data_IF_936401798655
#
_entry.id   IF_936401798655
#
_cell.length_a   1.000
_cell.length_b   1.000
_cell.length_c   1.000
_cell.angle_alpha   90.00
_cell.angle_beta   90.00
_cell.angle_gamma   90.00
#
_symmetry.space_group_name_H-M   'P 1'
#
loop_
_entity.id
_entity.type
_entity.pdbx_description
1 polymer ?
#
# COMPACT_ATOMS: atom_id res chain seq x y z
N UNK A 1 19.17 45.95 8.44
CA UNK A 1 18.33 44.82 8.04
C UNK A 1 17.31 44.17 9.36
N UNK A 2 16.24 44.25 8.38
CA UNK A 2 15.12 44.33 9.03
C UNK A 2 14.22 43.78 10.37
N UNK A 3 13.62 44.33 10.95
CA UNK A 3 12.95 43.54 11.97
C UNK A 3 11.55 42.46 11.68
N UNK A 4 11.13 41.57 11.66
CA UNK A 4 10.34 41.47 11.51
C UNK A 4 9.18 40.98 12.19
N UNK A 5 7.55 41.64 11.60
CA UNK A 5 6.95 41.80 12.43
C UNK A 5 5.47 41.24 12.99
N UNK A 6 5.18 40.92 13.31
CA UNK A 6 3.89 40.23 14.07
C UNK A 6 3.31 39.22 13.60
N UNK A 7 2.70 37.91 13.83
CA UNK A 7 1.67 37.40 13.98
C UNK A 7 1.30 36.79 15.45
N UNK A 8 0.55 37.76 16.34
CA UNK A 8 -0.27 37.60 17.10
C UNK A 8 -1.58 36.24 16.72
N UNK A 9 -1.05 35.25 17.02
CA UNK A 9 -2.48 34.29 16.75
C UNK A 9 -3.60 34.23 17.68
N UNK A 10 -4.96 34.98 17.45
CA UNK A 10 -6.15 34.52 18.12
C UNK A 10 -6.32 33.28 18.62
N UNK A 11 -6.09 33.14 20.19
CA UNK A 11 -6.71 32.94 20.73
C UNK A 11 -7.73 32.36 20.73
N UNK A 12 -8.83 31.16 19.59
CA UNK A 12 -10.20 31.10 19.88
C UNK A 12 -10.58 30.30 21.41
N UNK A 13 -11.45 31.26 21.68
CA UNK A 13 -11.96 30.79 23.63
C UNK A 13 -12.58 29.88 23.43
N UNK A 14 -13.12 28.37 23.76
CA UNK A 14 -13.40 27.93 23.73
C UNK A 14 -14.60 28.19 24.97
N UNK A 15 -16.12 28.05 24.99
CA UNK A 15 -16.82 28.59 26.03
C UNK A 15 -16.64 26.92 26.89
N UNK A 16 -17.12 27.43 28.28
CA UNK A 16 -17.61 26.07 29.37
C UNK A 16 -19.13 25.68 29.32
N UNK A 17 -19.41 24.47 28.57
CA UNK A 17 -20.85 24.00 28.89
C UNK A 17 -21.14 23.73 30.04
N UNK A 18 -21.73 24.57 30.58
CA UNK A 18 -22.86 24.38 31.76
C UNK A 18 -24.04 23.57 31.47
N UNK A 19 -23.93 22.10 31.79
CA UNK A 19 -25.14 21.10 31.52
C UNK A 19 -24.92 19.91 32.13
N UNK A 20 -25.36 19.94 33.18
CA UNK A 20 -25.36 18.50 34.19
C UNK A 20 -26.64 17.63 33.73
N UNK A 21 -26.66 17.21 32.23
CA UNK A 21 -27.21 16.37 31.90
C UNK A 21 -26.99 15.34 30.61
N UNK A 22 -25.63 15.19 30.37
CA UNK A 22 -24.42 14.88 29.20
C UNK A 22 -23.65 13.93 29.41
N UNK A 23 -24.01 13.13 30.49
CA UNK A 23 -22.86 12.63 30.59
C UNK A 23 -23.16 11.17 30.08
N UNK A 24 -24.58 10.72 29.34
CA UNK A 24 -24.53 9.34 28.62
C UNK A 24 -24.51 9.31 26.99
N UNK A 25 -24.89 10.91 26.56
CA UNK A 25 -24.47 11.37 25.21
C UNK A 25 -23.32 11.44 24.81
N UNK A 26 -22.49 12.25 25.53
CA UNK A 26 -20.75 12.45 25.15
C UNK A 26 -20.29 11.35 24.95
N UNK A 27 -20.54 10.11 25.88
CA UNK A 27 -20.13 8.19 25.39
C UNK A 27 -20.33 8.21 23.79
N UNK A 28 -21.57 8.09 23.79
CA UNK A 28 -22.20 7.59 22.49
C UNK A 28 -21.42 8.68 20.98
N UNK A 29 -20.95 9.83 21.32
CA UNK A 29 -20.47 10.56 20.02
C UNK A 29 -19.34 10.30 19.91
N UNK A 30 -18.52 9.94 21.51
CA UNK A 30 -16.83 9.42 20.96
C UNK A 30 -16.96 7.79 20.49
N UNK A 31 -17.80 6.94 20.53
CA UNK A 31 -17.78 5.87 19.91
C UNK A 31 -17.96 6.01 18.58
N UNK A 32 -18.92 6.76 18.24
CA UNK A 32 -19.27 6.90 16.60
C UNK A 32 -18.48 7.06 15.92
N UNK A 33 -17.32 7.58 16.01
CA UNK A 33 -15.83 7.93 15.72
C UNK A 33 -14.75 6.94 15.39
N UNK A 34 -14.95 5.62 16.01
CA UNK A 34 -13.90 4.69 16.14
C UNK A 34 -14.64 3.71 14.91
N UNK A 35 -15.41 3.24 14.25
CA UNK A 35 -16.33 2.79 13.07
C UNK A 35 -15.94 3.19 11.79
N UNK A 36 -14.62 3.83 11.13
CA UNK A 36 -14.51 3.57 10.01
C UNK A 36 -13.50 2.13 10.15
N UNK A 37 -13.90 1.06 9.17
CA UNK A 37 -13.29 -0.08 8.71
C UNK A 37 -12.16 0.70 7.79
N UNK A 38 -10.95 0.69 8.20
CA UNK A 38 -9.89 1.33 7.76
C UNK A 38 -10.50 1.90 5.93
N UNK A 39 -10.41 2.61 5.17
CA UNK A 39 -10.17 2.91 4.40
C UNK A 39 -8.69 2.53 3.18
N UNK A 40 -8.63 1.29 3.47
CA UNK A 40 -7.05 0.98 2.84
C UNK A 40 -7.20 0.96 1.27
N UNK A 41 -6.84 1.66 0.44
CA UNK A 41 -7.10 1.53 -0.79
C UNK A 41 -6.15 0.89 -1.18
N UNK A 42 -6.50 -0.25 -2.37
CA UNK A 42 -4.97 -0.80 -3.17
C UNK A 42 -4.06 -0.25 -3.52
N UNK A 43 -4.37 1.04 -3.42
CA UNK A 43 -2.86 1.39 -3.62
C UNK A 43 -1.95 1.91 -2.20
N UNK A 44 -2.17 2.35 -1.09
CA UNK A 44 -1.63 2.18 -0.10
C UNK A 44 -1.10 0.74 0.31
N UNK A 45 -2.09 -0.21 0.38
CA UNK A 45 -1.35 -1.87 0.79
C UNK A 45 -0.41 -1.89 -0.36
N UNK A 46 -0.48 -1.65 -1.54
CA UNK A 46 0.86 -1.92 -2.61
C UNK A 46 2.07 -1.05 -2.31
N UNK A 47 1.45 0.38 -1.45
CA UNK A 47 2.80 1.12 -1.02
C UNK A 47 3.52 0.36 0.16
N UNK A 48 2.31 -0.12 1.14
CA UNK A 48 3.49 -1.03 2.06
C UNK A 48 4.04 -2.13 1.99
N UNK A 49 3.54 -2.94 0.92
CA UNK A 49 4.31 -4.00 0.51
C UNK A 49 5.24 -3.96 -0.49
N UNK A 50 5.50 -2.81 -0.98
CA UNK A 50 6.43 -2.26 -1.92
C UNK A 50 7.75 -1.65 -0.35
N UNK A 51 7.29 -0.76 0.80
CA UNK A 51 8.34 -0.70 1.52
C UNK A 51 8.92 -1.82 1.98
N UNK A 52 8.17 -2.58 2.32
CA UNK A 52 8.55 -3.84 3.05
C UNK A 52 9.43 -4.80 2.02
N UNK A 53 9.12 -5.03 0.91
CA UNK A 53 9.62 -5.69 -0.33
C UNK A 53 11.39 -4.87 -0.48
N UNK A 54 11.38 -3.91 -0.54
CA UNK A 54 12.89 -3.06 -0.46
C UNK A 54 13.53 -2.72 0.94
N UNK A 55 12.91 -3.48 1.98
CA UNK A 55 13.88 -3.13 3.23
C UNK A 55 14.13 -4.72 3.45
N UNK A 56 13.89 -5.24 2.36
CA UNK A 56 14.45 -7.07 2.43
C UNK A 56 12.98 -8.21 3.21
N UNK A 57 12.13 -7.43 3.20
CA UNK A 57 10.97 -8.16 4.51
C UNK A 57 10.14 -8.64 3.48
N UNK A 58 9.98 -9.79 2.72
CA UNK A 58 9.43 -10.78 1.70
C UNK A 58 8.36 -11.06 2.67
N UNK A 59 8.01 -11.32 3.56
CA UNK A 59 7.16 -12.27 4.44
C UNK A 59 6.28 -11.28 4.50
N UNK A 60 6.85 -10.35 4.88
CA UNK A 60 5.70 -8.95 5.51
C UNK A 60 5.28 -7.99 4.27
N UNK A 61 5.89 -7.94 2.91
CA UNK A 61 5.23 -7.89 1.81
C UNK A 61 4.76 -8.85 1.65
N UNK A 62 4.31 -9.73 1.75
CA UNK A 62 3.21 -10.53 1.56
C UNK A 62 1.94 -10.86 1.86
N UNK A 63 2.09 -10.39 3.42
CA UNK A 63 0.88 -10.28 4.42
C UNK A 63 0.00 -8.70 3.83
N UNK A 64 1.17 -7.60 3.31
CA UNK A 64 0.23 -6.70 2.58
C UNK A 64 -0.63 -6.99 1.47
N UNK A 65 -0.06 -7.86 0.62
CA UNK A 65 -0.58 -8.55 -0.71
C UNK A 65 -1.70 -9.29 -0.78
N UNK A 66 -1.76 -9.77 0.41
CA UNK A 66 -2.85 -11.34 0.37
C UNK A 66 -4.14 -11.13 0.69
N UNK A 67 -4.36 -9.27 1.12
CA UNK A 67 -6.12 -9.02 1.47
C UNK A 67 -6.64 -8.80 -0.52
N UNK A 68 -5.17 -8.49 -0.98
CA UNK A 68 -5.84 -7.89 -2.07
C UNK A 68 -6.14 -9.20 -3.34
N UNK A 69 -5.52 -10.15 -2.85
CA UNK A 69 -5.74 -11.31 -4.57
C UNK A 69 -7.07 -11.22 -4.81
N UNK A 70 -8.19 -11.12 -3.76
CA UNK A 70 -9.50 -11.57 -4.31
C UNK A 70 -10.32 -10.45 -5.51
N UNK A 71 -9.77 -8.87 -5.75
CA UNK A 71 -9.53 -7.89 -5.92
C UNK A 71 -8.90 -7.53 -7.31
N UNK A 72 -8.02 -8.68 -7.33
CA UNK A 72 -7.18 -8.33 -8.57
C UNK A 72 -7.50 -8.10 -9.82
N UNK A 73 -8.71 -8.54 -10.05
CA UNK A 73 -9.56 -7.88 -11.70
C UNK A 73 -9.96 -6.82 -11.67
N UNK A 74 -10.31 -5.99 -10.29
CA UNK A 74 -10.77 -4.53 -10.20
C UNK A 74 -10.00 -4.04 -9.98
N UNK A 75 -8.66 -4.08 -10.26
CA UNK A 75 -7.47 -2.92 -9.95
C UNK A 75 -7.71 -2.71 -10.82
N UNK A 76 -6.54 -1.20 -11.13
CA UNK A 76 -6.38 -0.18 -11.81
C UNK A 76 -5.37 -0.45 -12.79
N UNK A 77 -4.79 -0.78 -13.47
CA UNK A 77 -4.30 -1.47 -14.70
C UNK A 77 -2.37 -1.64 -14.26
N UNK A 78 -1.76 -0.41 -13.94
CA UNK A 78 -0.51 0.27 -13.30
C UNK A 78 -0.28 -0.81 -11.84
N UNK A 79 -1.68 -0.62 -10.91
CA UNK A 79 -1.58 -1.17 -9.36
C UNK A 79 -1.36 -2.73 -9.83
N UNK A 80 -2.18 -3.86 -10.79
CA UNK A 80 -1.82 -4.48 -10.68
C UNK A 80 -0.83 -5.34 -11.45
N UNK A 81 0.13 -4.15 -12.37
CA UNK A 81 1.34 -4.99 -12.27
C UNK A 81 2.33 -4.76 -11.46
N UNK A 82 2.58 -3.71 -10.57
CA UNK A 82 3.22 -3.56 -9.59
C UNK A 82 2.88 -4.62 -8.25
N UNK A 83 1.61 -5.07 -8.14
CA UNK A 83 0.93 -5.90 -7.32
C UNK A 83 1.51 -7.47 -7.84
N UNK A 84 1.05 -7.63 -9.34
CA UNK A 84 1.67 -8.97 -9.86
C UNK A 84 3.31 -9.06 -9.50
N UNK A 85 4.01 -7.80 -9.75
CA UNK A 85 5.90 -7.87 -9.75
C UNK A 85 5.88 -7.94 -8.19
N UNK A 86 5.43 -6.86 -7.22
CA UNK A 86 5.76 -7.19 -5.96
C UNK A 86 5.61 -8.52 -5.47
N UNK A 87 4.29 -9.51 -5.35
CA UNK A 87 4.12 -10.81 -4.99
C UNK A 87 5.05 -12.14 -5.68
N UNK A 88 5.55 -11.85 -7.17
CA UNK A 88 5.99 -12.37 -7.84
C UNK A 88 7.71 -12.47 -7.78
N UNK A 89 8.03 -11.07 -6.97
CA UNK A 89 9.78 -11.00 -6.65
C UNK A 89 9.53 -11.20 -5.25
N UNK A 90 8.69 -11.20 -4.10
CA UNK A 90 8.98 -11.75 -3.15
C UNK A 90 8.63 -13.47 -2.71
N UNK A 91 8.12 -13.98 -4.10
CA UNK A 91 7.93 -15.33 -3.69
C UNK A 91 9.62 -16.21 -4.20
N UNK A 92 9.63 -15.77 -4.93
CA UNK A 92 11.17 -15.58 -5.43
C UNK A 92 12.40 -15.52 -5.09
N UNK A 93 12.03 -14.49 -3.97
CA UNK A 93 13.56 -13.94 -2.87
C UNK A 93 13.25 -14.88 -1.75
N UNK A 94 11.84 -15.71 -1.20
CA UNK A 94 11.74 -16.65 -0.79
C UNK A 94 11.86 -17.99 -0.94
N UNK A 95 12.56 -18.27 -2.16
CA UNK A 95 12.83 -19.75 -3.08
C UNK A 95 11.38 -20.49 -3.01
N UNK A 96 10.85 -19.51 -3.50
CA UNK A 96 9.49 -20.93 -4.09
C UNK A 96 9.11 -20.09 -5.47
N UNK A 97 9.74 -21.10 -6.28
CA UNK A 97 9.70 -20.96 -7.55
C UNK A 97 8.58 -20.93 -8.47
N UNK A 98 7.52 -22.13 -8.21
CA UNK A 98 6.35 -22.12 -8.22
C UNK A 98 5.51 -21.22 -8.48
N UNK A 99 5.75 -20.33 -7.51
CA UNK A 99 4.76 -18.84 -7.17
C UNK A 99 5.09 -17.65 -7.84
N UNK A 100 6.65 -18.14 -7.30
CA UNK A 100 7.41 -16.85 -8.24
C UNK A 100 7.06 -17.04 -9.72
N UNK A 101 7.36 -17.82 -10.52
CA UNK A 101 7.15 -18.15 -11.95
C UNK A 101 5.80 -17.26 -12.05
N UNK A 102 4.87 -18.05 -11.89
CA UNK A 102 2.87 -17.71 -12.05
C UNK A 102 3.16 -16.03 -11.68
N UNK A 103 3.36 -15.49 -10.73
CA UNK A 103 3.27 -13.91 -10.35
C UNK A 103 4.22 -13.09 -11.39
N UNK A 104 5.27 -13.63 -11.71
CA UNK A 104 5.81 -12.83 -12.43
C UNK A 104 5.80 -12.93 -13.62
N UNK A 105 4.99 -13.81 -14.75
CA UNK A 105 4.41 -14.02 -15.98
C UNK A 105 3.46 -12.76 -16.02
N UNK A 106 2.77 -13.22 -14.84
CA UNK A 106 1.37 -12.43 -14.99
C UNK A 106 1.67 -10.76 -14.93
N UNK A 107 3.00 -10.11 -14.13
CA UNK A 107 3.38 -9.31 -13.80
C UNK A 107 4.11 -8.69 -15.41
N UNK A 108 4.65 -9.72 -16.11
CA UNK A 108 4.75 -9.30 -17.62
C UNK A 108 3.96 -8.84 -18.24
N UNK A 109 3.06 -9.51 -18.31
CA UNK A 109 1.67 -9.53 -19.22
C UNK A 109 1.14 -8.35 -19.10
N UNK A 110 0.97 -7.85 -17.62
CA UNK A 110 0.64 -6.73 -16.89
C UNK A 110 0.91 -5.47 -17.34
N UNK A 111 2.25 -5.03 -17.20
CA UNK A 111 2.92 -4.77 -17.39
C UNK A 111 3.06 -4.32 -19.24
N UNK A 112 3.28 -4.98 -19.98
CA UNK A 112 3.12 -4.80 -21.46
C UNK A 112 1.42 -4.03 -21.34
N UNK A 113 0.94 -4.98 -21.18
CA UNK A 113 -0.70 -4.55 -21.38
C UNK A 113 -1.08 -2.86 -20.92
N UNK A 114 -0.78 -2.43 -19.89
CA UNK A 114 -1.03 -1.18 -19.27
C UNK A 114 0.39 -0.28 -19.75
N UNK A 115 1.32 -0.23 -20.84
CA UNK A 115 2.22 0.77 -21.03
C UNK A 115 3.38 1.00 -20.57
N UNK A 116 3.78 0.02 -19.89
CA UNK A 116 5.28 -0.24 -19.00
C UNK A 116 4.86 0.45 -17.88
N UNK A 117 3.38 0.37 -16.81
CA UNK A 117 4.00 1.17 -15.40
C UNK A 117 5.27 1.05 -14.41
N UNK A 118 5.68 -0.88 -14.74
CA UNK A 118 6.99 -1.04 -14.32
C UNK A 118 7.93 -0.09 -14.37
N UNK A 119 8.94 0.17 -13.20
CA UNK A 119 10.58 0.98 -13.74
C UNK A 119 11.20 0.42 -14.20
N UNK A 120 12.25 0.71 -15.87
CA UNK A 120 12.81 0.39 -15.77
C UNK A 120 13.85 -0.63 -15.27
N UNK A 121 14.37 -0.53 -14.11
CA UNK A 121 15.28 -1.26 -12.74
C UNK A 121 14.40 -2.74 -12.62
N UNK A 122 12.64 -2.39 -12.47
CA UNK A 122 11.82 -3.47 -11.73
C UNK A 122 11.37 -4.39 -12.99
N UNK A 123 11.47 -3.68 -13.99
CA UNK A 123 11.47 -4.74 -15.71
C UNK A 123 12.52 -5.63 -16.07
N UNK A 124 13.77 -4.83 -15.64
CA UNK A 124 15.28 -5.73 -16.01
C UNK A 124 15.55 -6.88 -14.72
N UNK A 125 14.92 -6.45 -13.54
CA UNK A 125 14.64 -7.15 -12.26
C UNK A 125 14.08 -8.80 -12.62
N UNK A 126 12.73 -8.64 -13.17
CA UNK A 126 11.84 -9.24 -13.58
C UNK A 126 12.04 -10.31 -14.63
N UNK A 127 12.63 -9.78 -15.56
CA UNK A 127 13.15 -10.85 -16.69
C UNK A 127 14.11 -11.76 -16.43
N UNK A 128 15.15 -11.36 -15.16
CA UNK A 128 16.74 -11.76 -15.02
C UNK A 128 16.06 -12.91 -14.01
N UNK A 129 14.61 -12.79 -12.85
CA UNK A 129 14.16 -13.23 -13.04
C UNK A 129 13.44 -14.90 -13.14
N UNK A 130 12.54 -14.25 -13.84
CA UNK A 130 12.13 -15.66 -14.77
C UNK A 130 12.90 -16.12 -16.13
N UNK A 131 14.30 -15.73 -16.16
CA UNK A 131 15.05 -16.60 -17.03
C UNK A 131 15.88 -17.28 -15.74
N UNK A 132 16.09 -17.21 -14.90
CA UNK A 132 16.51 -17.92 -13.38
C UNK A 132 15.87 -19.01 -13.71
N UNK A 133 14.79 -18.78 -13.30
CA UNK A 133 13.22 -19.88 -12.89
C UNK A 133 13.05 -20.69 -14.27
N UNK A 134 13.63 -20.39 -15.46
CA UNK A 134 13.62 -21.42 -16.36
C UNK A 134 14.76 -22.09 -16.90
N UNK A 135 15.74 -21.96 -15.96
CA UNK A 135 17.11 -22.49 -16.12
C UNK A 135 16.95 -24.29 -15.10
N UNK A 136 17.34 -25.38 -16.18
CA UNK A 136 16.86 -26.53 -16.18
C UNK A 136 18.14 -26.97 -14.69
#
# INVERSE_FOLDING_TARGET
MRPVRHLRTRLTAVPPLAGRLGGRLALVAVLALCTAPGCATVGSDIAHARRAYEQARYENALVWLEPLDRDVGAMRPDDRARYFYLRGMSEYRLGRPRDAAHYLALAREADAAAGHPLSPAWRRALDRALTSLRAP
#
